data_IF_845609660419
#
_entry.id   IF_845609660419
#
_cell.length_a   1.000
_cell.length_b   1.000
_cell.length_c   1.000
_cell.angle_alpha   90.00
_cell.angle_beta   90.00
_cell.angle_gamma   90.00
#
_symmetry.space_group_name_H-M   'P 1'
#
loop_
_entity.id
_entity.type
_entity.pdbx_description
1 polymer ?
#
# COMPACT_ATOMS: atom_id res chain seq x y z
N UNK A 1 1.91 -14.85 5.25
CA UNK A 1 1.64 -13.95 4.53
C UNK A 1 1.96 -12.74 5.00
N UNK A 2 3.14 -11.90 4.04
CA UNK A 2 3.85 -10.54 4.33
C UNK A 2 3.61 -9.50 5.16
N UNK A 3 1.59 -8.91 4.31
CA UNK A 3 1.60 -8.21 4.59
C UNK A 3 0.52 -8.04 6.08
N UNK A 4 -0.03 -9.46 6.33
CA UNK A 4 -0.62 -9.94 7.95
C UNK A 4 0.49 -10.37 8.83
N UNK A 5 1.66 -10.57 8.74
CA UNK A 5 2.96 -10.25 9.24
C UNK A 5 3.18 -9.13 9.52
N UNK A 6 3.39 -8.32 9.16
CA UNK A 6 3.53 -6.90 9.11
C UNK A 6 2.53 -6.04 10.23
N UNK A 7 1.77 -6.72 9.65
CA UNK A 7 0.20 -6.17 10.50
C UNK A 7 0.06 -6.37 12.15
N UNK A 8 0.95 -7.74 12.56
CA UNK A 8 0.82 -8.23 13.78
C UNK A 8 2.25 -7.54 14.35
N UNK A 9 2.91 -7.72 13.51
CA UNK A 9 4.36 -6.47 14.18
C UNK A 9 3.58 -5.14 14.22
N UNK A 10 3.17 -4.57 13.64
CA UNK A 10 2.03 -3.16 14.29
C UNK A 10 1.32 -3.12 15.23
N UNK A 11 1.12 -4.48 15.74
CA UNK A 11 0.27 -4.60 17.18
C UNK A 11 -0.89 -4.86 16.66
N UNK A 12 -1.43 -4.69 15.64
CA UNK A 12 -2.81 -5.31 15.17
C UNK A 12 -3.21 -6.72 15.30
N UNK A 13 -4.32 -7.02 16.08
CA UNK A 13 -4.93 -8.00 16.26
C UNK A 13 -6.50 -8.36 15.68
N UNK A 14 -6.54 -9.45 15.82
CA UNK A 14 -8.24 -10.32 15.51
C UNK A 14 -7.85 -9.87 13.99
N UNK A 15 -6.81 -10.24 13.52
CA UNK A 15 -6.37 -9.83 11.67
C UNK A 15 -7.00 -11.44 11.28
N UNK A 16 -7.95 -11.06 9.61
CA UNK A 16 -8.18 -11.27 9.32
C UNK A 16 -7.82 -10.95 7.73
N UNK A 17 -6.69 -11.32 6.59
CA UNK A 17 -6.78 -11.02 5.65
C UNK A 17 -7.46 -11.76 4.42
N UNK A 18 -8.59 -11.89 3.85
CA UNK A 18 -8.84 -12.37 2.69
C UNK A 18 -7.76 -12.35 1.69
N UNK A 19 -8.38 -13.09 0.51
CA UNK A 19 -7.39 -14.23 -0.61
C UNK A 19 -7.88 -13.13 -1.95
N UNK A 20 -7.16 -13.10 -2.92
CA UNK A 20 -7.37 -12.05 -3.74
C UNK A 20 -8.25 -12.39 -4.60
N UNK A 21 -9.57 -11.86 -4.89
CA UNK A 21 -10.38 -11.73 -5.92
C UNK A 21 -9.90 -11.35 -6.93
N UNK A 22 -9.76 -12.21 -8.32
CA UNK A 22 -9.37 -11.56 -9.75
C UNK A 22 -11.02 -11.43 -10.19
N UNK A 23 -10.28 -9.44 -11.35
CA UNK A 23 -11.67 -9.68 -11.98
C UNK A 23 -11.85 -10.52 -13.14
N UNK A 24 -12.85 -10.23 -14.14
CA UNK A 24 -13.32 -11.45 -14.98
C UNK A 24 -13.30 -10.48 -16.08
N UNK A 25 -12.87 -10.96 -17.40
CA UNK A 25 -13.15 -10.11 -18.32
C UNK A 25 -13.98 -9.33 -18.58
N UNK A 26 -13.72 -7.76 -18.96
CA UNK A 26 -14.56 -6.38 -19.36
C UNK A 26 -15.09 -6.54 -17.95
N UNK A 27 -15.12 -6.62 -16.61
CA UNK A 27 -15.82 -6.44 -15.60
C UNK A 27 -14.60 -6.09 -14.37
N UNK A 28 -13.68 -4.84 -14.34
CA UNK A 28 -13.06 -4.89 -13.36
C UNK A 28 -13.36 -4.27 -12.28
N UNK A 29 -12.17 -4.34 -11.07
CA UNK A 29 -13.12 -3.42 -10.03
C UNK A 29 -12.50 -1.93 -10.23
N UNK A 30 -14.18 -1.40 -9.83
CA UNK A 30 -13.62 -0.05 -10.17
C UNK A 30 -14.01 0.62 -8.52
N UNK A 31 -12.70 1.67 -8.18
CA UNK A 31 -12.61 2.63 -7.14
C UNK A 31 -13.26 3.70 -7.76
N UNK A 32 -14.39 3.97 -6.83
CA UNK A 32 -15.41 4.48 -7.14
C UNK A 32 -14.99 6.62 -6.70
N UNK A 33 -13.68 6.06 -5.52
CA UNK A 33 -13.33 7.54 -5.43
C UNK A 33 -12.20 8.16 -6.15
N UNK A 34 -11.25 7.22 -6.89
CA UNK A 34 -9.99 7.69 -7.87
C UNK A 34 -10.44 7.39 -9.11
N UNK A 35 -11.88 6.99 -9.77
CA UNK A 35 -12.51 6.53 -10.82
C UNK A 35 -11.50 5.72 -11.57
N UNK A 36 -10.68 4.59 -11.24
CA UNK A 36 -9.48 4.08 -11.63
C UNK A 36 -9.91 2.03 -11.13
N UNK A 37 -9.73 1.51 -12.56
CA UNK A 37 -10.16 0.77 -12.60
C UNK A 37 -9.22 -0.82 -11.94
N UNK A 38 -9.29 -1.92 -11.28
CA UNK A 38 -8.12 -2.40 -10.93
C UNK A 38 -8.86 -4.21 -11.22
N UNK A 39 -7.43 -4.81 -11.03
CA UNK A 39 -7.93 -6.17 -11.84
C UNK A 39 -8.09 -7.34 -10.88
N UNK A 40 -7.64 -6.91 -9.44
CA UNK A 40 -7.05 -7.88 -8.21
C UNK A 40 -8.14 -6.60 -6.81
N UNK A 41 -8.50 -7.63 -6.41
CA UNK A 41 -9.15 -6.89 -5.24
C UNK A 41 -9.05 -8.17 -3.86
N UNK A 42 -8.84 -7.49 -2.91
CA UNK A 42 -9.16 -8.33 -1.19
C UNK A 42 -9.67 -7.56 -0.19
N UNK A 43 -10.35 -8.04 1.12
CA UNK A 43 -10.62 -7.58 1.80
C UNK A 43 -9.60 -7.91 2.76
N UNK A 44 -9.43 -7.11 4.26
CA UNK A 44 -8.47 -7.26 5.37
C UNK A 44 -9.03 -6.43 6.67
N UNK A 45 -9.42 -7.56 7.57
CA UNK A 45 -9.99 -6.68 8.54
C UNK A 45 -9.28 -6.92 9.94
N UNK A 46 -9.19 -6.06 10.64
CA UNK A 46 -7.96 -6.07 11.72
C UNK A 46 -8.42 -5.30 13.06
N UNK A 47 -8.28 -5.04 14.16
CA UNK A 47 -8.43 -4.53 15.28
C UNK A 47 -7.07 -3.76 15.87
N UNK A 48 -6.80 -2.61 15.97
CA UNK A 48 -6.25 -1.92 16.98
C UNK A 48 -6.51 -1.68 18.05
N UNK A 49 -5.37 -0.97 19.24
CA UNK A 49 -5.46 -0.39 20.11
C UNK A 49 -5.01 1.33 19.94
N UNK A 50 -6.30 2.09 20.44
CA UNK A 50 -6.02 3.50 19.49
C UNK A 50 -5.20 3.86 20.68
N UNK A 51 -3.51 4.85 20.01
CA UNK A 51 -2.80 5.75 21.02
C UNK A 51 -3.34 6.75 21.16
N UNK A 52 -4.77 7.58 20.74
CA UNK A 52 -5.07 8.99 20.58
C UNK A 52 -5.58 9.18 22.22
N UNK A 53 -5.29 10.10 23.00
CA UNK A 53 -6.43 10.73 24.00
C UNK A 53 -7.38 11.36 23.55
N UNK A 54 -8.40 11.27 22.48
CA UNK A 54 -9.46 11.67 22.63
C UNK A 54 -10.50 11.13 23.50
N UNK A 55 -10.64 10.62 24.62
CA UNK A 55 -10.92 10.49 25.43
C UNK A 55 -12.55 9.83 25.03
N UNK A 56 -13.14 10.00 24.08
CA UNK A 56 -14.61 9.07 23.44
C UNK A 56 -14.64 8.30 22.69
N UNK A 57 -14.89 7.04 23.34
CA UNK A 57 -15.59 5.62 22.46
C UNK A 57 -14.56 4.60 22.95
N UNK A 58 -14.61 3.19 22.97
CA UNK A 58 -14.06 2.70 22.95
C UNK A 58 -12.52 2.66 22.62
N UNK A 59 -11.11 1.70 23.52
CA UNK A 59 -10.07 1.82 23.36
C UNK A 59 -9.44 0.92 22.21
N UNK A 60 -10.71 0.26 21.64
CA UNK A 60 -10.54 -0.58 20.49
C UNK A 60 -11.03 -0.11 19.16
N UNK A 61 -10.22 0.08 17.76
CA UNK A 61 -10.42 0.55 16.93
C UNK A 61 -10.67 -0.56 15.76
N UNK A 62 -11.85 -1.04 15.35
CA UNK A 62 -11.85 -1.52 14.27
C UNK A 62 -11.71 -1.49 12.41
N UNK A 63 -10.77 -1.73 11.88
CA UNK A 63 -10.45 -1.53 10.41
C UNK A 63 -11.08 -2.48 9.29
N UNK A 64 -11.99 -1.84 8.71
CA UNK A 64 -11.76 -2.68 7.35
C UNK A 64 -11.17 -2.27 6.43
N UNK A 65 -10.22 -2.84 5.77
CA UNK A 65 -9.38 -1.86 4.51
C UNK A 65 -9.53 -3.08 3.58
N UNK A 66 -10.05 -2.44 2.31
CA UNK A 66 -9.85 -3.06 1.00
C UNK A 66 -9.18 -2.57 0.18
N UNK A 67 -8.14 -3.48 -0.30
CA UNK A 67 -7.14 -3.62 -0.95
C UNK A 67 -7.50 -3.36 -2.42
N UNK A 68 -6.80 -3.01 -3.53
CA UNK A 68 -7.14 -2.78 -5.29
C UNK A 68 -6.29 -3.38 -5.32
N UNK A 69 -5.36 -3.62 -6.34
CA UNK A 69 -4.29 -4.16 -7.38
C UNK A 69 -4.66 -4.35 -8.67
N UNK A 70 -3.47 -3.84 -9.65
CA UNK A 70 -3.32 -3.39 -11.08
C UNK A 70 -1.72 -3.62 -11.28
N UNK A 71 -1.58 -4.80 -12.57
CA UNK A 71 -0.07 -4.40 -12.54
C UNK A 71 -0.26 -4.14 -14.13
N UNK A 72 0.01 -3.05 -14.91
CA UNK A 72 0.81 -2.59 -15.66
C UNK A 72 1.41 -3.01 -17.02
N UNK A 73 1.75 -4.02 -17.60
CA UNK A 73 2.45 -3.98 -18.01
C UNK A 73 3.59 -5.05 -17.16
N UNK A 74 4.60 -5.23 -17.28
CA UNK A 74 5.93 -5.65 -16.51
C UNK A 74 6.51 -4.75 -15.61
N UNK A 75 6.02 -3.63 -15.94
CA UNK A 75 7.01 -2.22 -15.20
C UNK A 75 6.13 -1.61 -14.15
N UNK A 76 5.01 -1.22 -14.14
CA UNK A 76 4.26 -0.99 -13.21
C UNK A 76 3.20 -1.60 -12.25
N UNK A 77 2.96 -1.61 -11.12
CA UNK A 77 2.40 -1.56 -10.07
C UNK A 77 1.47 -0.89 -9.15
N UNK A 78 0.54 -0.38 -8.89
CA UNK A 78 -0.29 -0.03 -8.23
C UNK A 78 -0.90 -0.64 -7.59
N UNK A 79 -0.94 -0.43 -5.85
CA UNK A 79 -2.01 -1.02 -4.98
C UNK A 79 -2.47 0.14 -4.41
N UNK A 80 -3.69 0.05 -3.90
CA UNK A 80 -4.47 1.32 -3.82
C UNK A 80 -5.84 0.74 -2.40
N UNK A 81 -5.47 0.87 -1.33
CA UNK A 81 -6.08 0.91 -0.03
C UNK A 81 -7.59 1.96 0.26
N UNK A 82 -8.20 1.30 0.54
CA UNK A 82 -9.63 2.37 1.32
C UNK A 82 -9.64 1.64 2.42
N UNK A 83 -9.69 2.63 3.35
CA UNK A 83 -9.85 2.32 4.91
C UNK A 83 -10.96 2.66 5.43
N UNK A 84 -11.76 2.08 6.17
CA UNK A 84 -12.91 2.47 6.55
C UNK A 84 -12.87 1.93 8.49
N UNK A 85 -12.96 2.67 9.15
CA UNK A 85 -12.96 2.41 10.88
C UNK A 85 -14.24 2.28 11.75
N UNK A 86 -14.16 1.72 12.66
CA UNK A 86 -15.74 1.23 13.61
C UNK A 86 -14.93 1.54 14.65
N UNK A 87 -15.45 2.06 15.83
CA UNK A 87 -15.60 1.95 17.40
C UNK A 87 -14.88 3.83 17.10
N UNK A 88 -14.41 4.44 16.54
CA UNK A 88 -14.28 5.58 16.53
C UNK A 88 -14.87 6.78 16.28
N UNK A 89 -15.12 8.06 17.15
CA UNK A 89 -15.32 9.30 16.86
C UNK A 89 -15.59 9.68 15.62
N UNK A 90 -16.51 9.87 14.59
CA UNK A 90 -16.86 10.21 13.23
C UNK A 90 -16.39 9.48 12.44
N UNK A 91 -16.28 8.20 13.01
CA UNK A 91 -15.52 6.80 11.71
C UNK A 91 -16.79 6.92 10.63
N UNK A 92 -17.74 7.37 10.44
CA UNK A 92 -18.73 7.38 9.20
C UNK A 92 -18.69 8.50 8.49
N UNK A 93 -17.76 9.62 8.65
CA UNK A 93 -17.79 11.06 8.51
C UNK A 93 -16.54 10.93 7.65
N UNK A 94 -15.67 9.93 7.29
CA UNK A 94 -14.46 9.94 6.58
C UNK A 94 -13.63 8.37 6.08
N UNK A 95 -13.38 8.46 5.04
CA UNK A 95 -12.37 7.50 4.61
C UNK A 95 -11.18 8.06 4.38
N UNK A 96 -10.05 6.63 4.36
CA UNK A 96 -8.56 7.07 4.58
C UNK A 96 -8.26 6.02 3.56
N UNK A 97 -7.52 7.34 2.14
CA UNK A 97 -7.04 6.07 1.37
C UNK A 97 -5.41 6.52 1.01
N UNK A 98 -4.99 5.25 0.50
CA UNK A 98 -3.74 4.69 0.49
C UNK A 98 -3.17 4.46 -0.94
N UNK A 99 -2.72 4.80 -1.49
CA UNK A 99 -1.86 4.99 -2.98
C UNK A 99 -0.50 4.38 -3.56
N UNK A 100 -0.18 3.04 -3.30
CA UNK A 100 1.19 2.70 -3.89
C UNK A 100 1.05 2.22 -5.20
N UNK A 101 2.10 3.37 -5.87
CA UNK A 101 2.60 3.21 -7.20
C UNK A 101 4.41 2.48 -7.35
N UNK A 102 4.07 1.78 -8.44
CA UNK A 102 5.66 1.39 -8.34
C UNK A 102 5.75 1.65 -9.60
N UNK A 103 7.03 2.04 -9.94
CA UNK A 103 7.20 2.02 -11.37
C UNK A 103 9.22 1.73 -11.51
N UNK A 104 9.39 0.95 -12.48
CA UNK A 104 10.58 0.56 -12.63
C UNK A 104 11.49 1.84 -13.25
N UNK A 105 12.32 1.73 -12.44
CA UNK A 105 13.84 2.95 -12.73
C UNK A 105 15.02 2.76 -13.21
N UNK A 106 15.43 2.50 -14.72
CA UNK A 106 16.93 1.97 -15.23
C UNK A 106 16.50 0.25 -15.15
N UNK A 107 17.55 -0.18 -14.90
CA UNK A 107 17.91 -1.64 -15.30
C UNK A 107 16.99 -2.72 -13.94
N UNK A 108 17.75 -2.32 -12.87
CA UNK A 108 17.53 -2.24 -11.72
C UNK A 108 17.01 -2.07 -10.38
N UNK A 109 16.37 -0.57 -10.61
CA UNK A 109 15.98 0.30 -9.81
C UNK A 109 14.15 0.09 -9.77
N UNK A 110 13.52 0.75 -8.63
CA UNK A 110 12.70 0.50 -8.18
C UNK A 110 12.00 1.87 -7.89
N UNK A 111 11.18 2.70 -8.51
CA UNK A 111 10.59 3.64 -7.89
C UNK A 111 9.45 3.69 -6.83
N UNK A 112 9.24 3.55 -6.04
CA UNK A 112 7.83 3.95 -5.28
C UNK A 112 7.43 5.00 -4.49
N UNK A 113 6.45 5.31 -4.74
CA UNK A 113 5.50 6.64 -4.54
C UNK A 113 3.97 6.52 -3.51
N UNK A 114 3.87 6.78 -2.43
CA UNK A 114 3.17 6.45 -1.45
C UNK A 114 2.36 7.89 -1.04
N UNK A 115 1.12 7.83 -1.67
CA UNK A 115 0.11 8.77 -1.42
C UNK A 115 -1.42 8.75 -0.01
N UNK A 116 -1.35 9.34 0.64
CA UNK A 116 -2.39 9.54 1.66
C UNK A 116 -3.30 10.06 1.44
N UNK A 117 -4.34 9.89 1.23
CA UNK A 117 -5.40 10.86 1.61
C UNK A 117 -6.52 10.21 2.44
N UNK A 118 -7.18 11.94 3.03
CA UNK A 118 -8.40 11.60 3.91
C UNK A 118 -9.85 11.94 3.12
N UNK A 119 -10.41 11.25 2.74
CA UNK A 119 -11.85 11.81 1.93
C UNK A 119 -13.22 11.81 2.82
N UNK A 120 -13.47 13.04 3.19
CA UNK A 120 -15.00 13.06 3.93
C UNK A 120 -16.10 13.17 2.77
N UNK A 121 -16.86 12.21 4.01
CA UNK A 121 -18.13 12.38 3.07
C UNK A 121 -19.63 12.53 3.96
N UNK A 122 -19.01 13.11 5.13
CA UNK A 122 -19.91 14.47 5.41
C UNK A 122 -19.32 15.63 6.47
N UNK A 123 -19.91 16.59 6.02
CA UNK A 123 -19.31 18.04 6.84
C UNK A 123 -19.15 17.59 8.02
N UNK A 124 -17.81 17.61 9.30
CA UNK A 124 -17.77 17.88 10.35
C UNK A 124 -16.86 18.94 10.35
N UNK A 125 -16.56 19.98 11.56
CA UNK A 125 -16.21 20.68 12.65
C UNK A 125 -14.84 20.48 12.93
N UNK A 126 -14.71 19.34 13.49
CA UNK A 126 -13.08 18.48 13.18
C UNK A 126 -12.32 18.16 12.08
N UNK A 127 -12.90 18.34 10.81
CA UNK A 127 -12.04 17.96 9.51
C UNK A 127 -11.05 18.20 9.23
N UNK A 128 -10.89 19.52 9.83
CA UNK A 128 -8.73 19.80 9.73
C UNK A 128 -8.03 18.85 10.65
N UNK A 129 -8.48 18.49 12.01
CA UNK A 129 -7.94 17.77 13.23
C UNK A 129 -7.84 16.50 12.65
N UNK A 130 -9.24 15.96 12.38
CA UNK A 130 -8.78 14.49 11.95
C UNK A 130 -8.06 14.27 10.12
N UNK A 131 -7.80 14.81 9.49
CA UNK A 131 -7.12 14.55 8.51
C UNK A 131 -5.72 14.82 9.02
N UNK A 132 -5.16 15.92 9.30
CA UNK A 132 -4.05 15.91 9.83
C UNK A 132 -3.53 15.18 10.79
N UNK A 133 -4.48 14.34 12.00
CA UNK A 133 -4.31 13.38 13.43
C UNK A 133 -4.00 11.78 12.04
N UNK A 134 -4.77 12.07 11.28
CA UNK A 134 -5.03 10.73 10.32
C UNK A 134 -3.56 10.65 9.86
N UNK A 135 -3.31 11.85 9.08
CA UNK A 135 -1.73 11.73 8.14
C UNK A 135 -0.41 11.62 9.13
N UNK A 136 -0.56 12.01 10.25
CA UNK A 136 0.50 12.10 11.12
C UNK A 136 0.81 10.88 12.07
N UNK A 137 -0.59 9.82 12.40
CA UNK A 137 -0.33 8.76 12.39
C UNK A 137 0.09 7.35 11.06
N UNK A 138 -0.97 8.22 10.15
CA UNK A 138 -0.39 6.78 8.87
C UNK A 138 0.65 6.52 8.33
N UNK A 139 1.16 7.93 7.88
CA UNK A 139 2.69 8.42 7.21
C UNK A 139 3.76 7.17 7.83
N UNK A 140 3.99 7.31 9.27
CA UNK A 140 5.31 6.27 9.88
C UNK A 140 4.54 4.93 9.91
N UNK A 141 3.75 4.47 10.16
CA UNK A 141 3.10 2.95 9.44
C UNK A 141 3.50 2.65 7.93
N UNK A 142 3.28 3.79 7.27
CA UNK A 142 3.70 3.09 6.05
C UNK A 142 4.78 3.14 5.45
N UNK A 143 5.75 4.08 6.14
CA UNK A 143 7.39 3.92 6.01
C UNK A 143 7.71 2.80 6.87
N UNK A 144 7.59 2.33 7.65
CA UNK A 144 7.68 0.79 8.57
C UNK A 144 7.25 -0.26 7.23
N UNK A 145 6.16 -0.40 6.23
CA UNK A 145 5.86 -1.07 5.36
C UNK A 145 6.61 -1.13 4.24
N UNK A 146 7.23 -0.02 4.05
CA UNK A 146 8.07 0.10 3.03
C UNK A 146 9.60 -0.45 3.41
N UNK A 147 9.84 -0.11 4.47
CA UNK A 147 11.30 -0.67 4.92
C UNK A 147 11.07 -2.31 5.19
N UNK A 148 10.01 -2.58 5.79
CA UNK A 148 9.55 -4.34 5.74
C UNK A 148 9.50 -4.63 4.20
N UNK A 149 9.21 -4.39 3.46
CA UNK A 149 8.87 -4.56 1.76
C UNK A 149 10.75 -4.17 1.30
N UNK A 150 10.95 -3.47 1.35
CA UNK A 150 12.36 -3.56 1.27
C UNK A 150 13.71 -4.53 1.61
N UNK A 151 13.32 -4.80 3.13
CA UNK A 151 14.08 -5.96 3.95
C UNK A 151 13.04 -7.64 3.00
N UNK A 152 12.39 -7.61 2.79
CA UNK A 152 12.04 -8.68 2.39
C UNK A 152 12.52 -9.12 0.47
N UNK A 153 12.59 -8.09 0.30
CA UNK A 153 13.66 -7.83 -1.22
C UNK A 153 14.78 -8.13 -1.36
N UNK A 154 15.31 -8.41 -0.04
CA UNK A 154 16.73 -8.40 0.09
C UNK A 154 17.88 -7.73 -0.25
N UNK A 155 17.07 -5.89 0.03
CA UNK A 155 17.91 -4.98 -0.12
C UNK A 155 18.21 -4.51 0.79
N UNK A 156 19.36 -4.32 0.84
CA UNK A 156 20.51 -4.20 2.31
C UNK A 156 19.94 -2.26 2.54
N UNK A 157 20.04 -2.21 3.94
CA UNK A 157 19.87 -1.33 4.26
C UNK A 157 20.91 -0.12 3.55
N UNK A 158 20.13 1.56 3.56
CA UNK A 158 21.26 2.26 2.45
C UNK A 158 22.14 2.08 3.87
N UNK A 159 23.49 2.03 3.41
CA UNK A 159 25.03 2.67 4.17
C UNK A 159 24.65 4.20 4.04
N UNK A 160 24.71 4.86 5.06
CA UNK A 160 24.23 6.15 5.37
C UNK A 160 24.98 7.02 5.12
N UNK A 161 24.95 7.59 3.62
CA UNK A 161 25.95 8.88 3.68
C UNK A 161 24.99 10.03 3.41
N UNK A 162 24.46 10.33 3.62
CA UNK A 162 23.97 12.17 3.66
C UNK A 162 24.29 12.42 5.35
N UNK A 163 24.77 12.48 6.10
CA UNK A 163 24.79 13.54 7.53
C UNK A 163 23.84 15.02 6.72
N UNK A 164 22.84 15.11 6.63
CA UNK A 164 22.08 16.13 6.95
C UNK A 164 22.40 16.85 8.10
N UNK A 165 23.03 17.57 8.43
CA UNK A 165 23.03 18.78 9.27
C UNK A 165 21.46 18.93 10.24
N UNK A 166 21.31 18.51 11.16
CA UNK A 166 19.98 18.65 11.72
C UNK A 166 20.27 20.16 12.19
N UNK A 167 20.08 21.22 12.19
CA UNK A 167 19.57 22.78 12.35
C UNK A 167 18.92 22.90 13.86
N UNK A 168 19.37 23.49 14.70
CA UNK A 168 17.56 23.09 16.12
C UNK A 168 16.65 24.02 15.66
N UNK A 169 15.95 22.90 15.68
CA UNK A 169 14.33 23.62 15.43
C UNK A 169 13.82 23.99 16.61
N UNK A 170 14.03 25.58 16.79
CA UNK A 170 13.62 26.36 17.81
C UNK A 170 12.01 26.20 17.54
N UNK A 171 11.29 25.92 19.21
CA UNK A 171 9.92 25.69 19.41
C UNK A 171 9.45 26.79 19.69
N UNK A 172 9.11 27.50 18.86
CA UNK A 172 8.10 28.64 18.88
C UNK A 172 7.21 28.82 17.71
N UNK A 173 5.46 28.78 18.15
CA UNK A 173 4.72 28.38 17.20
C UNK A 173 4.42 29.11 15.71
N UNK A 174 4.57 28.61 14.91
CA UNK A 174 3.36 29.08 13.56
C UNK A 174 3.82 27.90 12.44
N UNK A 175 2.83 27.71 12.19
CA UNK A 175 2.59 26.64 10.92
C UNK A 175 2.01 27.41 9.56
N UNK A 176 2.37 28.14 9.23
CA UNK A 176 1.83 28.67 7.95
C UNK A 176 2.57 27.64 6.68
N UNK A 177 1.49 26.60 6.73
CA UNK A 177 1.28 25.76 5.41
C UNK A 177 0.89 26.24 4.10
N UNK A 178 1.78 27.66 3.48
CA UNK A 178 1.46 28.21 2.58
C UNK A 178 0.64 27.05 1.05
N UNK A 179 -0.57 27.65 1.00
CA UNK A 179 -1.34 26.45 0.06
C UNK A 179 -1.34 27.09 -1.10
N UNK A 180 -0.39 26.21 -2.03
CA UNK A 180 -0.50 26.57 -3.74
C UNK A 180 -1.73 26.09 -4.00
N UNK A 181 -2.58 26.56 -4.09
CA UNK A 181 -3.90 25.72 -4.91
C UNK A 181 -3.63 25.80 -6.76
N UNK A 182 -3.39 25.03 -7.49
CA UNK A 182 -4.00 24.31 -8.54
C UNK A 182 -5.06 23.83 -8.95
N UNK A 183 -5.62 24.24 -9.61
CA UNK A 183 -7.14 23.60 -10.03
C UNK A 183 -7.19 22.43 -10.67
N UNK A 184 -7.62 21.35 -10.28
CA UNK A 184 -7.42 19.92 -10.79
C UNK A 184 -7.34 18.74 -9.96
N UNK A 185 -8.67 18.21 -9.55
CA UNK A 185 -9.48 16.87 -8.97
C UNK A 185 -8.14 16.00 -7.86
N UNK A 186 -6.65 16.38 -7.82
CA UNK A 186 -6.11 16.08 -6.65
C UNK A 186 -5.59 16.90 -6.07
N UNK A 187 -5.89 17.26 -4.94
CA UNK A 187 -4.90 17.96 -3.92
C UNK A 187 -4.53 17.25 -3.03
N UNK A 188 -3.22 16.20 -3.75
CA UNK A 188 -1.89 15.81 -3.31
C UNK A 188 -1.46 16.35 -2.26
N UNK A 189 -1.06 16.04 -1.35
CA UNK A 189 0.36 15.93 -1.05
C UNK A 189 1.02 14.57 -1.28
N UNK A 190 2.10 15.14 -1.90
CA UNK A 190 3.44 14.18 -2.79
C UNK A 190 4.25 14.25 -1.74
N UNK A 191 4.16 13.19 -0.93
CA UNK A 191 5.48 12.46 -0.66
C UNK A 191 5.99 11.70 0.17
N UNK A 192 6.24 10.42 -0.36
CA UNK A 192 7.57 9.48 -0.04
C UNK A 192 7.88 9.27 -1.62
N UNK A 193 8.85 9.75 -2.12
CA UNK A 193 9.94 9.35 -3.05
C UNK A 193 11.24 9.27 -2.59
N UNK A 194 11.11 7.02 -2.62
CA UNK A 194 12.00 6.46 -2.38
C UNK A 194 12.62 5.62 -3.67
N UNK A 195 14.02 5.24 -3.57
CA UNK A 195 14.73 4.67 -5.05
C UNK A 195 14.95 3.26 -4.19
N UNK A 196 14.61 2.48 -4.78
CA UNK A 196 15.35 0.93 -4.33
C UNK A 196 15.95 0.49 -5.46
N UNK A 197 17.45 0.33 -5.10
CA UNK A 197 18.23 -0.75 -5.87
C UNK A 197 18.22 -2.15 -5.73
N UNK A 198 17.68 -2.65 -6.88
CA UNK A 198 17.51 -4.41 -6.86
C UNK A 198 18.61 -4.77 -7.38
N UNK A 199 19.24 -5.92 -6.33
CA UNK A 199 20.44 -6.68 -6.78
C UNK A 199 20.44 -7.88 -7.97
N UNK A 200 21.21 -8.00 -8.99
CA UNK A 200 21.28 -8.67 -9.76
C UNK A 200 20.80 -9.64 -9.99
N UNK A 201 20.99 -10.90 -9.19
CA UNK A 201 20.48 -11.93 -8.83
C UNK A 201 19.19 -12.48 -9.10
N UNK A 202 18.00 -11.72 -9.34
CA UNK A 202 16.25 -12.18 -9.22
C UNK A 202 16.09 -11.36 -10.60
N UNK A 203 16.61 -12.12 -11.93
CA UNK A 203 16.45 -11.78 -13.64
C UNK A 203 14.64 -11.76 -13.41
N UNK A 204 13.80 -11.48 -12.63
CA UNK A 204 12.05 -11.54 -12.93
C UNK A 204 12.01 -10.41 -12.49
N UNK A 205 11.36 -9.54 -13.45
CA UNK A 205 10.72 -7.73 -12.87
C UNK A 205 10.49 -7.33 -11.71
N UNK A 206 11.31 -6.40 -11.44
CA UNK A 206 11.35 -5.88 -9.76
C UNK A 206 10.19 -5.46 -9.72
N UNK A 207 8.95 -5.12 -10.74
CA UNK A 207 7.75 -4.41 -10.71
C UNK A 207 6.59 -5.49 -9.81
N UNK A 208 7.17 -6.36 -10.97
CA UNK A 208 6.35 -7.80 -10.18
C UNK A 208 6.89 -8.16 -8.98
N UNK A 209 7.75 -8.60 -8.20
CA UNK A 209 8.36 -8.45 -7.13
C UNK A 209 7.98 -7.95 -5.97
N UNK A 210 7.44 -6.32 -5.93
CA UNK A 210 7.31 -5.04 -5.13
C UNK A 210 5.26 -5.64 -5.12
N UNK A 211 5.00 -6.11 -6.09
CA UNK A 211 3.70 -6.74 -6.53
C UNK A 211 3.52 -7.56 -5.74
N UNK A 212 4.55 -8.74 -5.90
CA UNK A 212 4.02 -10.28 -5.56
C UNK A 212 4.60 -9.97 -4.12
N UNK A 213 5.19 -9.47 -3.44
CA UNK A 213 5.65 -9.55 -2.01
C UNK A 213 4.24 -8.53 -1.23
N UNK A 214 3.79 -7.97 -1.70
CA UNK A 214 2.16 -7.44 -1.28
C UNK A 214 1.45 -8.32 -1.81
N UNK A 215 1.22 -8.80 -2.61
CA UNK A 215 0.02 -10.29 -3.17
C UNK A 215 0.76 -11.53 -2.68
N UNK A 216 1.47 -12.07 -2.25
CA UNK A 216 2.26 -13.38 -2.09
C UNK A 216 0.94 -14.13 -0.92
N UNK A 217 0.54 -14.68 -1.37
CA UNK A 217 0.48 -16.18 -0.84
C UNK A 217 1.18 -17.18 -2.01
N UNK A 218 1.25 -17.08 -3.32
CA UNK A 218 1.58 -17.99 -4.43
C UNK A 218 3.00 -18.29 -4.51
N UNK A 219 4.04 -18.21 -3.28
CA UNK A 219 4.96 -19.33 -3.82
C UNK A 219 5.40 -20.21 -2.37
N UNK A 220 4.33 -20.44 -1.49
CA UNK A 220 4.48 -21.49 -0.58
C UNK A 220 3.42 -21.98 -0.18
N UNK A 221 3.19 -23.17 -1.16
CA UNK A 221 1.32 -24.06 -0.86
C UNK A 221 0.96 -24.58 -2.21
N UNK A 222 1.76 -25.79 -2.53
CA UNK A 222 1.37 -26.56 -3.23
C UNK A 222 0.12 -27.48 -2.86
N UNK A 223 -1.23 -27.39 -3.09
CA UNK A 223 -1.96 -28.15 -3.35
C UNK A 223 -2.38 -28.81 -4.56
N UNK A 224 -2.00 -30.12 -4.76
CA UNK A 224 -2.09 -30.63 -5.73
C UNK A 224 -3.84 -30.80 -6.08
N UNK A 225 -4.36 -30.54 -7.21
CA UNK A 225 -5.00 -31.44 -8.34
C UNK A 225 -4.82 -30.89 -9.90
N UNK A 226 -4.97 -32.17 -10.63
CA UNK A 226 -4.40 -32.75 -11.62
C UNK A 226 -4.90 -31.55 -12.75
N UNK A 227 -3.92 -31.02 -13.15
CA UNK A 227 -2.99 -30.92 -14.63
C UNK A 227 -2.44 -32.13 -15.62
N UNK A 228 -3.63 -32.21 -16.55
CA UNK A 228 -3.07 -32.92 -17.77
C UNK A 228 -1.88 -33.47 -18.16
N UNK A 229 -0.67 -34.12 -17.87
CA UNK A 229 0.71 -34.12 -18.63
C UNK A 229 0.60 -33.80 -20.27
N UNK A 230 -0.59 -33.77 -20.55
CA UNK A 230 -0.67 -33.40 -22.51
C UNK A 230 -0.79 -31.51 -22.28
N UNK A 231 -1.42 -31.38 -21.47
CA UNK A 231 -1.38 -29.33 -21.33
C UNK A 231 -0.03 -28.83 -21.02
N UNK A 232 0.84 -29.80 -20.41
CA UNK A 232 2.62 -29.53 -19.99
C UNK A 232 3.53 -29.57 -21.29
N UNK A 233 2.45 -30.91 -21.81
CA UNK A 233 3.33 -31.18 -23.04
C UNK A 233 3.05 -29.69 -24.29
N UNK A 234 1.67 -29.44 -23.89
CA UNK A 234 1.66 -28.59 -24.93
C UNK A 234 2.23 -27.02 -24.93
N UNK A 235 2.43 -27.11 -23.93
CA UNK A 235 3.43 -25.59 -23.48
C UNK A 235 4.26 -25.24 -23.19
N UNK A 236 5.56 -26.72 -23.60
CA UNK A 236 6.64 -26.67 -23.79
C UNK A 236 6.86 -26.75 -25.07
N UNK A 237 5.86 -26.85 -25.88
CA UNK A 237 6.04 -26.95 -27.43
C UNK A 237 6.21 -25.63 -28.24
N UNK A 238 5.10 -24.96 -27.48
CA UNK A 238 4.70 -23.92 -27.98
C UNK A 238 5.61 -22.76 -27.22
N UNK A 239 6.36 -23.31 -26.32
CA UNK A 239 7.71 -22.27 -25.61
C UNK A 239 8.97 -22.33 -26.59
N UNK A 240 8.98 -23.81 -27.16
CA UNK A 240 10.51 -24.09 -28.39
C UNK A 240 10.22 -23.09 -29.21
N UNK A 241 8.83 -22.99 -29.94
CA UNK A 241 8.26 -22.07 -31.46
C UNK A 241 8.86 -20.80 -31.08
N UNK A 242 8.82 -20.22 -30.05
CA UNK A 242 9.18 -18.97 -29.74
C UNK A 242 10.67 -18.14 -29.75
N UNK A 243 11.94 -19.24 -29.01
CA UNK A 243 12.91 -19.38 -29.54
C UNK A 243 13.55 -19.46 -30.78
#
# INVERSE_FOLDING_TARGET
PFYGDFLTKEGCFELKVGDWEFAKDGEPFEASWCGESYTQRRTVKFKFNRKTHLYIGPPVAEVKQTQYCRIEGKERCIVAMVLSFDGIPYADCFYVHARWATRKDGVDGLKVEVGIQVEFRKKTILASQIKTGTIAETTPVHQRLFEEARKALGVDAPQGDDEAEEEPVDRSMEAAATVATSEGIFGSLQGIISMIPVNRSFLFGAGTVLGLVLLNGWLAGGGADHVSSNEIRAMKAQMDEMQ
#
